data_IF_106505021518
#
_entry.id   IF_106505021518
#
_cell.length_a   1.000
_cell.length_b   1.000
_cell.length_c   1.000
_cell.angle_alpha   90.00
_cell.angle_beta   90.00
_cell.angle_gamma   90.00
#
_symmetry.space_group_name_H-M   'P 1'
#
loop_
_entity.id
_entity.type
_entity.pdbx_description
1 polymer ?
#
# COMPACT_ATOMS: atom_id res chain seq x y z
N UNK A 1 -61.00 44.14 34.10
CA UNK A 1 -60.58 44.24 32.97
C UNK A 1 -59.42 43.81 32.49
N UNK A 2 -59.23 42.40 32.30
CA UNK A 2 -58.19 41.38 32.49
C UNK A 2 -57.63 41.44 31.37
N UNK A 3 -56.25 41.69 31.35
CA UNK A 3 -55.23 41.23 29.74
C UNK A 3 -54.73 40.08 30.22
N UNK A 4 -55.17 39.08 30.01
CA UNK A 4 -54.65 37.96 29.57
C UNK A 4 -52.79 38.00 29.12
N UNK A 5 -51.84 37.92 29.39
CA UNK A 5 -50.05 37.67 28.96
C UNK A 5 -50.30 36.47 28.61
N UNK A 6 -50.40 35.57 27.31
CA UNK A 6 -49.97 34.54 26.56
C UNK A 6 -48.11 34.51 26.68
N UNK A 7 -48.05 33.66 26.85
CA UNK A 7 -46.28 33.41 27.04
C UNK A 7 -46.27 32.98 25.98
N UNK A 8 -45.76 32.75 25.21
CA UNK A 8 -45.67 32.12 23.67
C UNK A 8 -43.82 32.05 23.98
N UNK A 9 -43.85 30.20 24.24
CA UNK A 9 -42.63 29.32 24.66
C UNK A 9 -42.08 29.15 23.20
N UNK A 10 -41.35 30.03 22.64
CA UNK A 10 -40.01 29.51 21.36
C UNK A 10 -39.66 28.04 21.96
N UNK A 11 -39.59 27.06 21.82
CA UNK A 11 -39.15 26.03 22.05
C UNK A 11 -37.84 25.96 20.52
N UNK A 12 -36.97 26.73 21.15
CA UNK A 12 -35.80 26.29 20.11
C UNK A 12 -35.04 25.23 20.15
N UNK A 13 -35.69 24.02 19.76
CA UNK A 13 -34.73 22.80 19.12
C UNK A 13 -33.43 23.26 18.66
N UNK A 14 -32.10 23.41 18.92
CA UNK A 14 -31.19 23.54 18.59
C UNK A 14 -31.34 22.09 18.06
N UNK A 15 -31.19 21.52 16.66
CA UNK A 15 -30.67 20.79 16.01
C UNK A 15 -29.00 20.62 15.73
N UNK A 16 -28.46 20.20 16.74
CA UNK A 16 -27.07 19.58 16.67
C UNK A 16 -27.09 19.13 15.12
N UNK A 17 -26.73 19.80 13.96
CA UNK A 17 -26.49 19.13 13.26
C UNK A 17 -25.09 19.01 13.50
N UNK A 18 -24.50 17.66 14.03
CA UNK A 18 -22.67 17.61 13.75
C UNK A 18 -22.24 17.35 12.14
N UNK A 19 -21.78 18.57 11.81
CA UNK A 19 -21.64 18.45 10.57
C UNK A 19 -19.86 16.91 10.87
N UNK A 20 -20.87 16.03 10.13
CA UNK A 20 -19.70 15.13 9.88
C UNK A 20 -19.04 15.39 9.18
N UNK A 21 -17.40 15.38 9.89
CA UNK A 21 -16.64 15.91 9.47
C UNK A 21 -15.91 14.46 8.24
N UNK A 22 -15.83 15.20 7.22
CA UNK A 22 -14.89 14.09 6.18
C UNK A 22 -14.04 13.53 6.24
N UNK A 23 -13.66 12.53 7.20
CA UNK A 23 -12.54 11.15 7.24
C UNK A 23 -11.75 11.38 5.98
N UNK A 24 -10.18 11.53 6.35
CA UNK A 24 -9.34 11.81 5.63
C UNK A 24 -8.49 10.53 5.78
N UNK A 25 -7.85 9.80 4.84
CA UNK A 25 -7.13 8.83 4.11
C UNK A 25 -6.17 9.29 3.44
N UNK A 26 -4.58 9.25 4.18
CA UNK A 26 -3.80 9.85 3.20
C UNK A 26 -2.62 9.00 2.78
N UNK A 27 -1.55 8.62 1.39
CA UNK A 27 -0.12 7.71 1.54
C UNK A 27 -0.21 7.12 0.70
N UNK A 28 0.14 5.92 0.84
CA UNK A 28 0.38 5.15 -0.09
C UNK A 28 -0.03 4.60 -1.07
N UNK A 29 0.46 4.93 -2.19
CA UNK A 29 -0.49 4.82 -3.62
C UNK A 29 -0.60 2.91 -3.58
N UNK A 30 -0.05 2.07 -3.12
CA UNK A 30 0.23 0.55 -2.99
C UNK A 30 -1.37 0.70 -2.95
N UNK A 31 -1.87 1.09 -1.64
CA UNK A 31 -3.02 0.81 -0.72
C UNK A 31 -4.20 1.70 -1.77
N UNK A 32 -3.78 2.80 -2.21
CA UNK A 32 -4.89 3.88 -2.85
C UNK A 32 -6.17 3.32 -3.63
N UNK A 33 -6.38 2.36 -4.50
CA UNK A 33 -7.45 1.44 -5.12
C UNK A 33 -8.38 1.02 -3.99
N UNK A 34 -7.58 0.10 -3.52
CA UNK A 34 -8.05 -0.45 -2.20
C UNK A 34 -8.81 -0.18 -1.02
N UNK A 35 -8.30 1.15 -1.35
CA UNK A 35 -8.91 2.04 0.32
C UNK A 35 -9.68 3.15 -0.52
N UNK A 36 -9.61 3.49 -2.06
CA UNK A 36 -11.06 3.74 -2.38
C UNK A 36 -12.41 3.04 -2.69
N UNK A 37 -11.94 1.56 -2.94
CA UNK A 37 -13.41 0.55 -3.38
C UNK A 37 -13.97 0.24 -1.51
N UNK A 38 -12.86 0.23 -0.54
CA UNK A 38 -13.46 0.26 0.88
C UNK A 38 -13.97 1.35 1.11
N UNK A 39 -13.64 2.32 0.86
CA UNK A 39 -14.34 3.56 1.22
C UNK A 39 -15.60 3.90 0.63
N UNK A 40 -16.13 3.56 -1.11
CA UNK A 40 -16.74 3.38 -1.51
C UNK A 40 -18.22 2.90 -0.81
N UNK A 41 -17.87 1.13 -1.00
CA UNK A 41 -18.95 0.45 0.02
C UNK A 41 -18.56 0.62 0.81
N UNK A 42 -17.82 0.92 1.78
CA UNK A 42 -18.51 1.85 3.40
C UNK A 42 -19.70 2.52 3.43
N UNK A 43 -19.50 3.19 2.66
CA UNK A 43 -20.65 4.97 1.76
C UNK A 43 -21.60 4.57 1.48
N UNK A 44 -21.98 3.21 0.90
CA UNK A 44 -23.30 2.66 0.68
C UNK A 44 -23.83 2.42 1.80
N UNK A 45 -23.03 1.99 2.64
CA UNK A 45 -23.84 1.63 4.62
C UNK A 45 -24.29 2.89 5.14
N UNK A 46 -23.40 3.82 5.20
CA UNK A 46 -23.36 4.91 5.40
C UNK A 46 -23.31 6.38 4.99
N UNK A 47 -24.45 6.96 4.30
CA UNK A 47 -24.70 7.99 3.06
C UNK A 47 -24.70 9.09 3.89
N UNK A 48 -24.73 9.38 5.17
CA UNK A 48 -24.05 10.18 5.74
C UNK A 48 -23.17 10.89 6.41
N UNK A 49 -22.06 9.86 6.05
CA UNK A 49 -20.61 10.12 6.35
C UNK A 49 -20.00 10.53 4.42
N UNK A 50 -18.68 10.97 4.84
CA UNK A 50 -17.35 11.34 4.14
C UNK A 50 -16.54 10.67 4.25
N UNK A 51 -15.79 10.22 3.41
CA UNK A 51 -14.27 9.08 3.26
C UNK A 51 -13.77 9.99 2.52
N UNK A 52 -12.04 10.68 2.28
CA UNK A 52 -11.49 11.67 1.06
C UNK A 52 -10.37 10.50 1.11
N UNK A 53 -10.52 9.85 0.23
CA UNK A 53 -9.23 8.89 0.03
C UNK A 53 -7.82 9.51 -1.07
N UNK A 54 -6.66 9.78 -0.97
CA UNK A 54 -5.43 10.62 -1.49
C UNK A 54 -4.13 9.44 -1.50
N UNK A 55 -3.65 9.83 -2.56
CA UNK A 55 -2.65 9.06 -2.35
C UNK A 55 -1.41 9.92 -1.73
N UNK A 56 0.08 10.01 -3.07
CA UNK A 56 1.73 10.53 -2.42
C UNK A 56 2.60 10.10 -1.85
N UNK A 57 2.17 8.41 -1.60
CA UNK A 57 3.27 7.71 -0.72
C UNK A 57 3.31 7.96 0.47
N UNK A 58 4.14 6.63 1.24
CA UNK A 58 3.77 6.44 2.68
C UNK A 58 4.24 7.52 3.79
N UNK A 59 5.37 7.93 2.80
CA UNK A 59 6.15 8.97 3.67
C UNK A 59 5.25 9.95 4.15
N UNK A 60 4.46 10.33 2.41
CA UNK A 60 3.49 11.41 2.68
C UNK A 60 2.30 11.03 3.65
N UNK A 61 1.60 10.27 3.81
CA UNK A 61 0.70 10.06 4.74
C UNK A 61 1.36 9.91 6.03
N UNK A 62 1.84 9.20 6.16
CA UNK A 62 3.11 9.62 7.63
C UNK A 62 3.05 10.99 8.33
N UNK A 63 3.85 11.51 7.01
CA UNK A 63 3.68 13.45 7.55
C UNK A 63 2.59 14.30 7.74
N UNK A 64 1.88 13.67 6.93
CA UNK A 64 0.35 14.21 7.03
C UNK A 64 -0.07 14.06 8.56
N UNK A 65 -0.34 12.77 8.75
CA UNK A 65 -0.67 12.08 9.99
C UNK A 65 -0.02 12.97 11.16
N UNK A 66 0.84 13.21 11.47
CA UNK A 66 2.01 14.05 12.25
C UNK A 66 1.86 15.28 11.93
N UNK A 67 1.24 15.71 11.04
CA UNK A 67 0.66 17.44 10.80
C UNK A 67 -0.92 17.70 10.89
N UNK A 68 -1.03 16.34 11.39
CA UNK A 68 -2.73 16.61 11.93
C UNK A 68 -3.64 16.97 10.52
N UNK A 69 -3.02 16.65 9.36
CA UNK A 69 -3.99 17.29 7.91
C UNK A 69 -4.63 15.91 7.31
N UNK A 70 -4.21 14.46 7.78
CA UNK A 70 -4.89 13.14 7.77
C UNK A 70 -5.59 12.80 8.96
N UNK A 71 -6.55 11.92 8.70
CA UNK A 71 -6.85 11.08 10.24
C UNK A 71 -6.41 9.69 10.10
N UNK A 72 -6.48 8.75 8.80
CA UNK A 72 -5.15 8.09 8.60
C UNK A 72 -4.36 7.93 7.73
N UNK A 73 -3.48 7.60 7.96
CA UNK A 73 -2.36 7.61 7.14
C UNK A 73 -1.99 5.61 6.53
N UNK A 74 -2.48 5.89 5.07
CA UNK A 74 -2.03 4.89 4.46
C UNK A 74 -0.72 4.39 4.67
N UNK A 75 0.52 3.14 4.59
CA UNK A 75 1.40 2.70 4.07
C UNK A 75 1.88 1.74 3.98
N UNK A 76 2.57 1.33 2.78
CA UNK A 76 3.10 -0.03 2.46
C UNK A 76 4.89 -0.16 3.10
N UNK A 77 4.88 0.35 4.38
CA UNK A 77 6.12 0.08 4.96
C UNK A 77 5.94 0.62 6.59
N UNK A 78 6.44 -0.29 7.40
CA UNK A 78 6.66 0.69 8.95
C UNK A 78 6.64 1.99 8.84
N UNK A 79 6.12 2.59 9.92
CA UNK A 79 6.98 4.08 10.54
C UNK A 79 8.50 3.36 11.11
N UNK A 80 9.39 4.52 10.62
CA UNK A 80 10.48 4.21 10.59
C UNK A 80 10.74 4.91 12.29
N UNK A 81 12.39 4.91 12.86
CA UNK A 81 12.57 4.51 14.30
C UNK A 81 12.02 6.36 14.18
N UNK A 82 13.00 7.27 13.32
CA UNK A 82 13.27 8.41 13.44
C UNK A 82 11.70 8.99 13.39
N UNK A 83 10.93 8.59 12.36
CA UNK A 83 9.30 9.16 12.47
C UNK A 83 8.20 8.60 13.77
N UNK A 84 8.78 7.45 14.56
CA UNK A 84 8.08 7.56 15.51
C UNK A 84 8.66 8.45 16.86
N UNK A 85 9.89 8.84 16.72
CA UNK A 85 10.24 9.92 17.91
C UNK A 85 9.60 11.07 17.39
N UNK A 86 9.46 11.57 15.81
CA UNK A 86 8.66 12.91 16.08
C UNK A 86 7.53 12.91 16.55
N UNK A 87 6.86 11.64 16.22
CA UNK A 87 5.40 11.38 16.87
C UNK A 87 5.31 12.03 18.53
N UNK A 88 6.43 11.03 19.22
CA UNK A 88 6.40 11.07 20.52
C UNK A 88 6.60 12.77 21.00
N UNK A 89 7.73 13.41 20.02
CA UNK A 89 8.15 14.96 20.35
C UNK A 89 6.62 15.90 20.00
N UNK A 90 5.64 15.25 18.92
CA UNK A 90 4.58 15.94 18.42
C UNK A 90 3.67 15.77 19.81
N UNK A 91 3.67 15.05 20.58
CA UNK A 91 2.47 13.89 21.77
C UNK A 91 2.04 13.32 21.18
N UNK A 92 1.73 12.79 19.55
CA UNK A 92 1.15 11.56 19.43
C UNK A 92 1.00 10.23 19.48
N UNK A 93 0.49 9.45 19.65
CA UNK A 93 0.74 7.79 19.81
C UNK A 93 -0.10 7.43 17.96
N UNK A 94 1.16 6.90 17.69
CA UNK A 94 0.78 5.98 16.00
C UNK A 94 0.23 4.69 16.85
N UNK A 95 -1.30 4.45 16.83
CA UNK A 95 -1.33 3.12 16.24
C UNK A 95 -1.08 2.35 14.88
N UNK A 96 -0.90 1.13 14.89
CA UNK A 96 -0.74 0.18 13.81
C UNK A 96 -1.94 -0.93 13.31
N UNK A 97 -2.21 -0.54 12.57
CA UNK A 97 -3.39 -1.73 12.08
C UNK A 97 -2.51 -2.65 10.55
N UNK A 98 -2.74 -3.91 10.89
CA UNK A 98 -2.72 -3.98 9.44
C UNK A 98 -3.67 -4.67 8.67
N UNK A 99 -4.06 -4.16 7.50
CA UNK A 99 -5.38 -4.02 6.86
C UNK A 99 -5.35 -4.99 5.32
N UNK A 100 -4.07 -5.56 5.01
CA UNK A 100 -3.96 -6.79 3.86
C UNK A 100 -2.37 -6.81 3.94
N UNK A 101 -2.01 -8.28 3.20
CA UNK A 101 -0.39 -8.36 2.38
C UNK A 101 -0.74 -8.12 1.11
N UNK A 102 0.75 -7.80 0.72
CA UNK A 102 0.91 -7.51 -0.59
C UNK A 102 2.13 -8.20 -0.94
N UNK A 103 1.85 -8.50 -2.14
CA UNK A 103 3.33 -9.33 -3.07
C UNK A 103 4.03 -8.56 -3.47
N UNK A 104 5.11 -8.44 -3.86
CA UNK A 104 5.77 -6.89 -4.60
C UNK A 104 6.37 -7.87 -5.93
N UNK A 105 5.79 -7.43 -6.83
CA UNK A 105 6.50 -8.72 -8.28
C UNK A 105 7.29 -7.26 -9.02
N UNK A 106 8.04 -8.17 -9.29
CA UNK A 106 9.73 -7.64 -9.99
C UNK A 106 8.99 -7.97 -11.49
N UNK A 107 9.14 -6.99 -12.15
CA UNK A 107 8.74 -7.05 -13.90
C UNK A 107 9.12 -6.37 -14.43
N UNK A 108 9.05 -6.76 -15.76
CA UNK A 108 9.91 -6.98 -17.20
C UNK A 108 9.03 -6.14 -18.30
N UNK A 109 9.42 -5.72 -19.15
CA UNK A 109 9.15 -5.81 -20.83
C UNK A 109 8.19 -7.14 -21.27
N UNK A 110 7.62 -6.89 -21.76
CA UNK A 110 7.09 -8.47 -22.11
C UNK A 110 7.80 -9.34 -22.92
N UNK A 111 8.29 -8.67 -24.20
CA UNK A 111 9.50 -9.15 -24.96
C UNK A 111 10.86 -9.62 -24.33
N UNK A 112 10.74 -8.92 -23.17
CA UNK A 112 12.40 -9.94 -22.72
C UNK A 112 12.20 -10.95 -22.14
N UNK A 113 12.71 -12.25 -22.81
CA UNK A 113 13.14 -13.52 -22.95
C UNK A 113 13.58 -14.06 -21.61
N UNK A 114 14.14 -13.40 -20.74
CA UNK A 114 14.13 -13.44 -18.41
C UNK A 114 12.89 -14.10 -18.12
N UNK A 115 13.12 -15.15 -17.45
CA UNK A 115 11.56 -15.36 -16.88
C UNK A 115 11.66 -15.47 -15.65
N UNK A 116 13.07 -15.73 -15.09
CA UNK A 116 13.48 -16.04 -13.69
C UNK A 116 14.55 -15.25 -12.69
N UNK A 117 14.85 -14.57 -11.66
CA UNK A 117 15.89 -13.86 -11.44
C UNK A 117 16.15 -14.24 -10.10
N UNK A 118 17.46 -14.43 -9.23
CA UNK A 118 17.62 -14.94 -7.75
C UNK A 118 17.62 -13.38 -7.02
N UNK A 119 17.87 -13.47 -6.28
CA UNK A 119 17.65 -12.01 -4.96
C UNK A 119 18.95 -11.47 -5.08
N UNK A 120 20.13 -11.80 -5.47
CA UNK A 120 21.59 -11.72 -5.94
C UNK A 120 21.50 -11.27 -7.23
N UNK A 121 21.23 -11.67 -8.16
CA UNK A 121 20.96 -11.08 -9.33
C UNK A 121 20.55 -9.78 -9.24
N UNK A 122 18.40 -10.00 -8.68
CA UNK A 122 17.88 -7.90 -8.38
C UNK A 122 18.97 -6.60 -7.54
N UNK A 123 19.52 -7.66 -6.23
CA UNK A 123 20.33 -6.80 -6.08
C UNK A 123 21.58 -6.08 -6.76
N UNK A 124 22.17 -7.18 -7.68
CA UNK A 124 23.13 -6.77 -8.36
C UNK A 124 22.68 -5.45 -9.93
N UNK A 125 21.60 -5.85 -10.86
CA UNK A 125 20.74 -5.19 -11.32
C UNK A 125 20.32 -3.86 -10.73
N UNK A 126 19.68 -3.76 -9.50
CA UNK A 126 19.21 -2.45 -8.86
C UNK A 126 20.18 -1.54 -8.94
N UNK A 127 22.12 -1.93 -8.38
CA UNK A 127 22.81 -1.55 -7.71
C UNK A 127 23.91 -1.26 -9.01
N UNK A 128 23.19 -1.31 -10.38
CA UNK A 128 24.23 -1.17 -11.48
C UNK A 128 25.37 -2.05 -11.64
N UNK A 129 25.20 -3.55 -10.71
CA UNK A 129 26.57 -4.31 -11.28
C UNK A 129 26.23 -5.33 -12.13
N UNK A 130 24.87 -5.14 -12.38
CA UNK A 130 24.65 -6.55 -13.76
C UNK A 130 23.76 -5.61 -14.44
N UNK A 131 24.41 -4.73 -15.66
CA UNK A 131 23.37 -3.62 -17.12
C UNK A 131 23.51 -4.17 -18.14
N UNK A 132 23.19 -5.37 -18.49
CA UNK A 132 23.06 -5.93 -19.69
C UNK A 132 22.40 -7.53 -18.94
N UNK A 133 21.15 -7.66 -20.26
CA UNK A 133 20.29 -8.84 -20.06
C UNK A 133 21.35 -10.25 -20.06
N UNK A 134 21.85 -10.40 -21.49
CA UNK A 134 22.60 -11.31 -21.17
C UNK A 134 23.74 -11.90 -20.25
N UNK A 135 23.40 -10.68 -19.43
CA UNK A 135 24.52 -11.36 -17.92
C UNK A 135 23.94 -12.42 -17.14
N UNK A 136 22.23 -12.22 -17.14
CA UNK A 136 21.33 -13.16 -16.33
C UNK A 136 20.53 -14.20 -17.81
N UNK A 137 21.20 -14.35 -18.76
CA UNK A 137 20.30 -15.44 -19.89
C UNK A 137 19.67 -14.88 -20.72
N UNK A 138 19.72 -13.41 -20.84
CA UNK A 138 18.84 -12.36 -21.48
C UNK A 138 19.51 -12.19 -23.22
N UNK A 139 18.89 -11.43 -23.42
CA UNK A 139 19.63 -10.33 -24.78
C UNK A 139 20.78 -9.44 -24.96
N UNK A 140 21.47 -9.78 -26.04
CA UNK A 140 22.42 -8.58 -25.81
C UNK A 140 21.90 -7.69 -26.07
N UNK A 141 20.99 -6.39 -24.33
CA UNK A 141 20.11 -5.35 -24.68
C UNK A 141 21.04 -5.01 -22.70
N UNK A 142 21.00 -3.48 -22.80
CA UNK A 142 20.98 -2.98 -21.90
C UNK A 142 19.73 -2.69 -21.22
N UNK A 143 19.74 -2.99 -19.46
CA UNK A 143 18.99 -2.87 -18.40
C UNK A 143 19.04 -1.71 -18.48
N UNK A 144 17.44 -1.34 -18.19
CA UNK A 144 16.89 0.18 -17.97
C UNK A 144 16.43 -0.41 -16.37
N UNK A 145 16.92 0.83 -15.11
CA UNK A 145 16.24 0.25 -14.37
C UNK A 145 15.46 1.40 -13.38
N UNK A 146 14.16 1.10 -12.90
CA UNK A 146 12.66 1.91 -12.85
C UNK A 146 12.94 1.05 -11.53
N UNK A 147 12.82 2.80 -10.61
CA UNK A 147 12.31 2.75 -9.28
C UNK A 147 11.06 3.45 -8.93
N UNK A 148 10.44 3.24 -7.57
CA UNK A 148 9.59 4.58 -7.19
C UNK A 148 10.27 5.77 -6.28
N UNK A 149 9.81 6.82 -6.17
CA UNK A 149 10.71 8.06 -5.67
C UNK A 149 10.67 7.49 -4.15
N UNK A 150 11.79 8.65 -3.37
CA UNK A 150 11.84 7.88 -1.70
C UNK A 150 10.46 8.54 -0.72
N UNK A 151 9.83 8.94 -1.15
CA UNK A 151 8.61 9.14 -0.47
C UNK A 151 7.48 8.18 -0.34
N UNK A 152 7.67 6.98 -1.44
CA UNK A 152 7.16 5.59 -1.56
C UNK A 152 7.42 4.43 -0.57
N UNK A 153 6.73 3.80 -0.02
CA UNK A 153 6.91 2.71 1.41
C UNK A 153 7.57 1.35 -0.12
N UNK A 154 7.18 1.53 -1.11
CA UNK A 154 7.44 0.25 -2.13
C UNK A 154 9.18 0.37 -2.57
N UNK A 155 9.52 1.78 -2.65
CA UNK A 155 11.09 1.72 -2.73
C UNK A 155 11.67 1.33 -1.68
N UNK A 156 11.31 1.84 -0.07
CA UNK A 156 11.95 1.76 0.91
C UNK A 156 12.10 -0.18 1.22
N UNK A 157 10.91 -0.55 1.37
CA UNK A 157 10.47 -1.92 1.25
C UNK A 157 11.75 -2.76 0.33
N UNK A 158 11.07 -2.68 -1.13
CA UNK A 158 12.24 -3.10 -2.17
C UNK A 158 13.74 -2.73 -1.48
N UNK A 159 14.85 -1.86 -1.03
CA UNK A 159 15.11 -1.53 -0.22
C UNK A 159 15.96 -2.26 0.47
N UNK A 160 15.14 -2.82 1.56
CA UNK A 160 15.03 -3.23 2.99
C UNK A 160 15.13 -5.28 2.28
N UNK A 161 14.33 -5.61 1.70
CA UNK A 161 14.41 -6.88 1.22
C UNK A 161 15.12 -7.25 0.10
N UNK A 162 14.99 -6.76 -0.86
CA UNK A 162 15.73 -7.26 -1.44
C UNK A 162 17.61 -6.53 -2.05
N UNK A 163 17.62 -5.39 -1.64
CA UNK A 163 18.53 -4.95 -1.67
C UNK A 163 19.71 -4.66 -0.22
N UNK A 164 18.97 -5.44 0.60
CA UNK A 164 19.78 -5.49 2.07
C UNK A 164 20.16 -4.67 2.64
N UNK A 165 19.34 -2.82 2.56
CA UNK A 165 19.65 -2.12 2.68
C UNK A 165 20.60 -1.28 1.94
N UNK A 166 21.41 -1.64 0.64
CA UNK A 166 22.17 -1.04 0.09
C UNK A 166 21.40 -0.23 -1.03
N UNK A 167 22.18 1.12 -1.42
CA UNK A 167 21.88 2.17 -1.89
C UNK A 167 21.59 1.48 -3.64
N UNK A 168 20.46 2.02 -4.04
CA UNK A 168 20.19 1.87 -5.62
C UNK A 168 21.34 2.53 -6.35
N UNK A 169 21.61 2.35 -7.62
CA UNK A 169 22.46 3.24 -8.64
C UNK A 169 21.80 4.14 -8.48
N UNK A 170 23.10 5.66 -8.80
CA UNK A 170 22.80 7.08 -8.79
C UNK A 170 21.48 7.04 -10.56
N UNK A 171 21.52 6.44 -11.40
CA UNK A 171 21.80 6.78 -12.36
C UNK A 171 19.72 5.66 -12.60
N UNK A 172 19.37 5.58 -11.58
CA UNK A 172 17.88 4.91 -11.45
C UNK A 172 17.00 5.83 -11.79
N UNK A 173 15.98 5.27 -12.91
CA UNK A 173 14.96 6.28 -12.88
C UNK A 173 13.61 6.04 -11.96
N UNK A 174 13.54 6.99 -11.09
CA UNK A 174 12.50 7.30 -10.64
C UNK A 174 11.40 7.77 -11.03
N UNK A 175 10.45 7.17 -10.38
CA UNK A 175 8.77 7.13 -11.20
C UNK A 175 7.97 7.53 -9.86
N UNK A 176 6.80 8.56 -10.03
CA UNK A 176 5.75 9.03 -8.57
C UNK A 176 4.96 7.99 -8.90
N UNK A 177 4.27 7.20 -9.47
CA UNK A 177 3.48 6.36 -8.88
C UNK A 177 3.24 4.68 -10.04
N UNK A 178 3.07 3.91 -9.64
CA UNK A 178 2.81 2.84 -9.43
C UNK A 178 2.44 2.78 -10.88
N UNK A 179 1.64 3.24 -11.54
CA UNK A 179 1.18 3.23 -13.22
C UNK A 179 2.25 3.56 -14.24
N UNK A 180 2.75 4.29 -13.27
CA UNK A 180 4.44 4.84 -14.39
C UNK A 180 4.97 4.30 -14.42
N UNK A 181 5.73 3.22 -13.32
CA UNK A 181 6.60 1.92 -13.70
C UNK A 181 5.91 1.50 -14.69
N UNK A 182 4.52 0.88 -14.61
CA UNK A 182 4.06 -0.24 -15.81
C UNK A 182 4.34 0.61 -16.96
N UNK A 183 3.93 1.86 -17.39
CA UNK A 183 4.04 2.69 -18.27
C UNK A 183 5.55 2.61 -18.82
N UNK A 184 6.51 3.18 -18.23
CA UNK A 184 8.23 2.98 -18.55
C UNK A 184 8.48 1.14 -18.91
N UNK A 185 7.92 1.12 -18.07
CA UNK A 185 8.48 -1.06 -18.42
C UNK A 185 7.55 -1.31 -19.71
N UNK A 186 6.30 -0.99 -19.81
CA UNK A 186 5.85 -1.51 -21.24
C UNK A 186 6.19 -0.71 -22.12
N UNK A 187 6.82 0.03 -21.99
CA UNK A 187 7.78 0.84 -23.77
C UNK A 187 8.79 0.75 -24.23
N UNK A 188 9.86 0.35 -22.72
CA UNK A 188 10.68 0.50 -22.87
C UNK A 188 11.56 -1.24 -22.74
N UNK A 189 11.99 -2.12 -23.98
CA UNK A 189 12.49 -3.67 -24.12
C UNK A 189 13.19 -3.97 -22.95
N UNK A 190 14.09 -3.31 -22.53
CA UNK A 190 15.31 -3.69 -21.57
C UNK A 190 14.93 -3.06 -20.39
N UNK A 191 13.57 -2.48 -20.05
CA UNK A 191 12.93 -2.15 -18.47
C UNK A 191 13.01 -3.57 -17.56
N UNK A 192 13.26 -2.75 -16.12
CA UNK A 192 13.01 -3.87 -14.91
C UNK A 192 12.23 -3.15 -14.24
N UNK A 193 11.69 -2.93 -13.55
CA UNK A 193 10.80 -2.34 -11.89
C UNK A 193 10.20 -3.21 -11.15
N UNK A 194 9.56 -3.29 -10.51
CA UNK A 194 8.04 -3.86 -9.43
C UNK A 194 7.49 -3.09 -8.84
N UNK A 195 6.30 -3.68 -8.75
CA UNK A 195 5.06 -2.88 -8.88
C UNK A 195 4.38 -3.95 -7.62
N UNK A 196 3.65 -3.72 -6.70
CA UNK A 196 2.52 -4.57 -5.97
C UNK A 196 1.88 -5.57 -6.54
N UNK A 197 1.30 -6.67 -6.71
CA UNK A 197 0.60 -7.49 -7.41
C UNK A 197 -0.79 -7.62 -7.69
N UNK A 198 -1.68 -6.30 -7.32
CA UNK A 198 -2.69 -6.02 -7.48
C UNK A 198 -2.92 -4.97 -8.52
N UNK A 199 -1.36 -4.51 -9.47
CA UNK A 199 -1.08 -3.77 -10.42
C UNK A 199 -0.71 -4.52 -11.76
N UNK A 200 -0.84 -5.76 -11.26
CA UNK A 200 -0.04 -6.61 -12.34
C UNK A 200 -1.10 -6.67 -13.11
N UNK A 201 -1.00 -6.48 -14.44
CA UNK A 201 -1.72 -6.84 -15.97
C UNK A 201 -0.38 -7.08 -17.23
N UNK A 202 -1.24 -7.17 -18.25
CA UNK A 202 -0.65 -7.74 -19.60
C UNK A 202 0.05 -6.99 -20.11
N UNK A 203 0.14 -5.48 -19.63
CA UNK A 203 1.30 -4.84 -20.18
C UNK A 203 2.72 -5.13 -19.33
N UNK A 204 2.97 -5.70 -18.21
CA UNK A 204 4.22 -6.38 -17.96
C UNK A 204 3.80 -7.64 -18.00
N UNK A 205 5.49 -8.51 -17.70
CA UNK A 205 5.58 -9.79 -17.60
C UNK A 205 6.40 -9.83 -16.10
N UNK A 206 5.84 -10.27 -15.42
CA UNK A 206 6.62 -10.51 -14.30
C UNK A 206 7.42 -11.87 -13.89
N UNK A 207 8.27 -11.47 -13.18
CA UNK A 207 9.29 -12.42 -12.79
C UNK A 207 9.28 -13.94 -11.79
N UNK A 208 9.84 -14.80 -11.99
CA UNK A 208 9.59 -15.55 -10.86
C UNK A 208 11.27 -15.09 -9.90
N UNK A 209 10.91 -15.64 -8.88
CA UNK A 209 12.16 -14.88 -7.81
C UNK A 209 12.79 -16.12 -6.78
N UNK A 210 14.25 -16.02 -6.56
CA UNK A 210 14.63 -17.28 -5.49
C UNK A 210 15.27 -15.86 -4.65
N UNK A 211 15.41 -16.80 -3.50
CA UNK A 211 16.33 -16.66 -2.30
C UNK A 211 17.08 -17.64 -1.90
N UNK A 212 17.23 -18.41 -2.02
CA UNK A 212 17.87 -19.69 -1.70
C UNK A 212 19.09 -20.15 -2.78
N UNK A 213 19.76 -19.02 -3.39
CA UNK A 213 20.68 -19.14 -4.21
C UNK A 213 19.73 -19.61 -6.10
N UNK A 214 18.48 -19.66 -6.22
CA UNK A 214 18.13 -20.49 -7.35
C UNK A 214 17.68 -21.68 -7.04
N UNK A 215 17.70 -22.28 -6.36
CA UNK A 215 16.89 -23.72 -5.99
C UNK A 215 15.67 -23.68 -6.38
N UNK A 216 14.94 -22.93 -5.38
CA UNK A 216 13.56 -22.72 -5.39
C UNK A 216 13.47 -21.39 -6.33
N UNK A 217 12.47 -21.33 -7.31
CA UNK A 217 11.61 -20.09 -7.86
C UNK A 217 10.04 -19.86 -7.58
N UNK A 218 9.83 -19.06 -7.27
CA UNK A 218 8.10 -19.08 -6.60
C UNK A 218 7.76 -17.73 -7.61
N UNK A 219 6.62 -17.88 -8.35
CA UNK A 219 6.10 -16.55 -9.01
C UNK A 219 5.15 -15.38 -8.26
N UNK A 220 5.16 -14.30 -8.71
CA UNK A 220 4.13 -13.45 -7.33
C UNK A 220 2.40 -14.05 -7.73
N UNK A 221 1.75 -14.51 -6.45
CA UNK A 221 0.54 -14.52 -6.97
C UNK A 221 -0.12 -14.58 -5.37
N UNK A 222 -1.74 -14.27 -5.55
CA UNK A 222 -1.70 -14.00 -3.70
C UNK A 222 -2.17 -15.41 -3.34
N UNK A 223 -1.94 -16.86 -3.90
CA UNK A 223 -2.17 -18.02 -3.40
C UNK A 223 -0.57 -17.92 -2.55
N UNK A 224 0.74 -17.80 -3.68
CA UNK A 224 2.41 -18.00 -3.30
C UNK A 224 2.69 -16.79 -2.09
N UNK A 225 2.09 -15.59 -1.90
CA UNK A 225 1.90 -14.63 -0.87
C UNK A 225 1.12 -15.38 0.37
N UNK A 226 0.39 -15.72 0.10
CA UNK A 226 -0.40 -16.06 1.45
C UNK A 226 -0.01 -17.56 1.59
N UNK A 227 0.55 -18.67 0.91
CA UNK A 227 1.56 -19.65 1.61
C UNK A 227 2.88 -19.31 1.66
N UNK A 228 3.33 -18.63 1.58
CA UNK A 228 4.91 -17.87 1.98
C UNK A 228 5.84 -18.19 1.05
N UNK A 229 5.89 -19.11 0.09
CA UNK A 229 6.16 -19.68 -0.99
C UNK A 229 7.26 -18.50 -1.92
N UNK A 230 6.29 -17.18 -1.94
CA UNK A 230 6.54 -16.13 -2.71
C UNK A 230 7.27 -15.00 -1.58
N UNK A 231 8.63 -14.67 -1.79
CA UNK A 231 9.53 -14.32 -0.45
C UNK A 231 9.38 -12.74 -0.47
N UNK A 232 9.04 -11.78 -1.36
CA UNK A 232 9.27 -10.54 -1.93
C UNK A 232 7.44 -9.92 -1.16
N UNK A 233 7.00 -10.52 0.33
CA UNK A 233 5.49 -10.53 0.76
C UNK A 233 6.05 -9.05 1.81
N UNK A 234 4.52 -8.09 2.06
CA UNK A 234 4.90 -7.22 3.04
C UNK A 234 3.02 -7.07 3.64
N UNK A 235 3.10 -6.73 4.98
CA UNK A 235 2.10 -6.23 5.26
C UNK A 235 2.10 -4.76 5.01
N UNK A 236 0.80 -4.44 4.96
CA UNK A 236 -0.01 -2.94 4.54
C UNK A 236 -0.74 -2.48 5.88
N UNK A 237 -0.48 -1.10 6.28
CA UNK A 237 -0.67 -0.38 7.05
C UNK A 237 -1.49 0.97 7.13
N UNK A 238 -2.65 1.24 8.02
CA UNK A 238 -3.45 1.87 8.58
C UNK A 238 -2.87 2.43 9.66
N UNK A 239 -2.38 3.88 10.11
CA UNK A 239 -2.05 4.25 10.99
C UNK A 239 -2.84 5.95 11.54
N UNK A 240 -2.69 5.99 12.50
CA UNK A 240 -3.77 7.02 13.44
C UNK A 240 -3.74 7.21 14.85
N UNK A 241 -3.86 8.07 15.18
CA UNK A 241 -3.45 8.92 16.51
C UNK A 241 -4.08 8.14 17.60
N UNK A 242 -3.54 7.46 18.50
CA UNK A 242 -4.81 7.25 19.32
C UNK A 242 -5.94 7.83 20.23
N UNK A 243 -5.49 9.27 19.97
CA UNK A 243 -6.36 9.94 20.24
C UNK A 243 -7.74 9.98 19.40
N UNK A 244 -7.70 9.65 18.51
CA UNK A 244 -8.52 9.84 17.14
C UNK A 244 -9.29 8.43 16.61
N UNK A 245 -9.08 7.66 17.74
CA UNK A 245 -9.72 6.29 17.42
C UNK A 245 -11.43 6.09 17.80
N UNK A 246 -11.99 6.88 18.44
CA UNK A 246 -13.69 7.00 17.88
C UNK A 246 -13.58 7.15 16.60
N UNK A 247 -12.92 8.39 15.83
CA UNK A 247 -13.43 9.08 14.77
C UNK A 247 -13.08 8.17 13.38
N UNK A 248 -11.91 7.06 13.83
CA UNK A 248 -11.59 6.20 12.69
C UNK A 248 -11.72 5.17 12.72
N UNK A 249 -12.26 4.81 14.34
CA UNK A 249 -13.05 3.06 14.68
C UNK A 249 -13.61 2.32 13.53
N UNK A 250 -14.96 3.10 12.84
CA UNK A 250 -16.34 2.70 11.78
C UNK A 250 -15.13 2.09 10.59
N UNK A 251 -14.39 2.95 10.08
CA UNK A 251 -13.70 2.47 8.58
C UNK A 251 -12.71 1.26 8.69
N UNK A 252 -12.07 1.72 9.90
CA UNK A 252 -11.26 0.54 10.37
C UNK A 252 -11.89 -0.99 10.16
N UNK A 253 -12.85 -1.15 11.19
CA UNK A 253 -13.83 -2.02 11.51
C UNK A 253 -13.82 -2.48 10.32
N UNK A 254 -14.70 -1.70 9.29
CA UNK A 254 -15.70 -2.46 7.87
C UNK A 254 -14.41 -2.69 7.24
N UNK A 255 -12.94 -2.11 6.87
CA UNK A 255 -11.86 -2.86 6.64
C UNK A 255 -11.09 -4.08 6.68
N UNK A 256 -11.26 -4.40 8.11
CA UNK A 256 -11.39 -5.75 8.59
C UNK A 256 -12.68 -6.88 8.43
N UNK A 257 -13.57 -6.13 8.23
CA UNK A 257 -14.47 -6.75 8.13
C UNK A 257 -15.02 -8.19 7.31
N UNK A 258 -15.53 -8.95 7.22
CA UNK A 258 -15.62 -10.42 6.07
C UNK A 258 -15.75 -9.52 4.48
N UNK A 259 -16.54 -8.78 4.77
CA UNK A 259 -17.04 -8.10 3.61
C UNK A 259 -15.86 -7.30 2.97
N UNK A 260 -14.73 -5.82 3.81
CA UNK A 260 -13.99 -5.85 3.48
C UNK A 260 -12.83 -6.40 3.18
N UNK A 261 -12.33 -7.71 3.28
CA UNK A 261 -11.51 -8.50 3.34
C UNK A 261 -12.18 -9.30 1.77
N UNK A 262 -13.19 -9.50 1.78
CA UNK A 262 -13.61 -9.74 0.53
C UNK A 262 -12.69 -8.95 -0.77
N UNK A 263 -13.21 -7.86 -0.68
CA UNK A 263 -12.59 -6.80 -1.29
C UNK A 263 -11.26 -6.90 -1.75
N UNK A 264 -10.20 -6.92 -0.16
CA UNK A 264 -8.86 -7.44 -0.35
C UNK A 264 -8.33 -7.89 -1.29
N UNK A 265 -9.18 -9.18 -1.33
CA UNK A 265 -8.80 -10.21 -1.77
C UNK A 265 -9.66 -10.60 -3.75
N UNK A 266 -10.35 -9.29 -4.20
CA UNK A 266 -10.79 -8.65 -5.39
C UNK A 266 -9.74 -8.34 -6.12
N UNK A 267 -9.40 -7.22 -5.09
CA UNK A 267 -8.36 -6.38 -5.47
C UNK A 267 -6.76 -6.75 -5.96
N UNK A 268 -6.53 -8.03 -5.52
CA UNK A 268 -5.43 -8.90 -5.20
C UNK A 268 -4.44 -8.93 -4.48
N UNK A 269 -4.82 -8.35 -3.36
CA UNK A 269 -4.35 -8.45 -1.82
C UNK A 269 -4.46 -9.92 -1.43
N UNK A 270 -3.66 -10.23 -0.41
CA UNK A 270 -3.85 -11.25 0.65
C UNK A 270 -4.91 -10.82 2.18
N UNK A 271 -5.98 -11.16 1.77
CA UNK A 271 -6.24 -10.88 3.32
C UNK A 271 -5.72 -10.89 4.67
N UNK A 272 -6.12 -10.64 5.54
CA UNK A 272 -5.34 -10.35 6.61
C UNK A 272 -5.86 -11.30 8.21
N UNK A 273 -7.80 -12.09 7.49
CA UNK A 273 -8.60 -13.60 7.89
C UNK A 273 -8.55 -14.00 6.43
N UNK A 274 -8.25 -15.23 6.78
CA UNK A 274 -8.69 -16.38 6.04
C UNK A 274 -9.62 -16.96 5.96
N UNK A 275 -10.95 -16.79 5.72
CA UNK A 275 -11.91 -18.33 6.22
C UNK A 275 -11.39 -19.11 5.50
N UNK A 276 -10.66 -20.05 6.36
CA UNK A 276 -10.86 -21.53 5.94
C UNK A 276 -12.12 -21.76 5.90
N UNK A 277 -12.81 -22.72 4.67
CA UNK A 277 -13.68 -23.68 5.07
C UNK A 277 -14.52 -24.32 5.85
N UNK A 278 -13.82 -24.08 7.20
CA UNK A 278 -14.24 -24.96 8.23
C UNK A 278 -14.37 -23.63 9.85
N UNK A 279 -14.60 -22.68 8.97
CA UNK A 279 -14.81 -21.62 10.27
C UNK A 279 -14.04 -21.22 11.53
N UNK A 280 -12.91 -21.60 10.99
CA UNK A 280 -11.62 -21.24 12.09
C UNK A 280 -10.78 -20.12 11.40
N UNK A 281 -10.62 -18.33 11.88
CA UNK A 281 -9.74 -17.88 11.87
C UNK A 281 -8.24 -18.17 12.15
N UNK A 282 -7.33 -18.59 10.80
CA UNK A 282 -5.96 -18.26 11.21
C UNK A 282 -5.60 -16.65 11.36
N UNK A 283 -4.98 -16.12 12.24
CA UNK A 283 -4.12 -15.25 12.67
C UNK A 283 -2.69 -15.41 12.17
N UNK A 284 -2.01 -14.74 11.72
CA UNK A 284 -0.39 -14.92 10.76
C UNK A 284 0.12 -13.76 11.50
#
# INVERSE_FOLDING_TARGET
MNRTKILISVFVAMLAAGSAQAQRVKGSDTLLPLTQELAEEYLEEHPDGEVIVTGGGSGVGIAALMENTTDIAMASRRIKFGEKMKFAEAGLEAKEVIVAYDALAVVVNPSNPVTRLTREQLEAIFRGKITNWKEVGGEDMKIVVYSRETSSGTYEFFKESVLDNKNYMSSILSMPATGAIIQSVKQTKGAIGYIGLAYLNQYVKPLAVSYDGGEHYAEPSVETAADGSYPIVRPLYYYYDAADEQVVADFISYALSPVGQQSVLVQGFVPVRMENDGGEAVQR
#
